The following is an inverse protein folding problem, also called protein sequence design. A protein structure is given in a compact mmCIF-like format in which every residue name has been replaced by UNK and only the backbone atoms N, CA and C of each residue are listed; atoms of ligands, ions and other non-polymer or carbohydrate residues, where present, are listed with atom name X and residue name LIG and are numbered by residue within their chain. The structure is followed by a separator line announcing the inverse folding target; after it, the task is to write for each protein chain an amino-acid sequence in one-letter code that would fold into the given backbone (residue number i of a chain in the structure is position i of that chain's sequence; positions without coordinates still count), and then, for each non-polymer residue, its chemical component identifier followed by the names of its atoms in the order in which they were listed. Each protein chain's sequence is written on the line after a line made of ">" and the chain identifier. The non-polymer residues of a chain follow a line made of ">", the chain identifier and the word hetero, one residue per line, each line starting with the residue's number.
data_IF_883929625524
#
_entry.id   IF_883929625524
#
_cell.length_a   1.000
_cell.length_b   1.000
_cell.length_c   1.000
_cell.angle_alpha   90.00
_cell.angle_beta   90.00
_cell.angle_gamma   90.00
#
_symmetry.space_group_name_H-M   'P 1'
#
loop_
_entity.id
_entity.type
_entity.pdbx_description
1 polymer ?
#
# COMPACT_ATOMS: atom_id res chain seq x y z
N UNK A 1 -1.33 13.85 -9.08
CA UNK A 1 -0.59 14.97 -9.41
C UNK A 1 -0.44 16.13 -8.47
N UNK A 2 0.45 16.66 -7.60
CA UNK A 2 0.23 17.26 -6.45
C UNK A 2 0.08 19.14 -7.29
N UNK A 3 -0.62 19.75 -6.71
CA UNK A 3 -0.94 21.57 -7.19
C UNK A 3 -0.11 22.39 -6.26
N UNK A 4 1.55 22.81 -6.74
CA UNK A 4 2.31 23.44 -6.14
C UNK A 4 2.31 24.52 -6.14
N UNK A 5 1.64 25.35 -6.76
CA UNK A 5 0.74 26.75 -6.28
C UNK A 5 0.05 26.65 -5.21
N UNK A 6 -0.77 25.47 -4.89
CA UNK A 6 -1.82 25.00 -3.78
C UNK A 6 -0.97 25.20 -2.67
N UNK A 7 -0.34 24.15 -2.54
CA UNK A 7 0.82 23.72 -1.56
C UNK A 7 1.86 25.32 -1.01
N UNK A 8 2.14 25.74 -2.00
CA UNK A 8 2.87 26.82 -1.76
C UNK A 8 1.92 27.77 -1.04
N UNK A 9 0.44 27.82 -1.24
CA UNK A 9 -0.25 29.20 -1.10
C UNK A 9 -0.47 28.47 0.41
N UNK A 10 -0.77 26.98 0.90
CA UNK A 10 -0.99 27.05 1.62
C UNK A 10 0.12 26.74 3.10
N UNK A 11 1.70 26.70 2.70
CA UNK A 11 2.47 27.19 3.29
C UNK A 11 2.67 28.66 4.20
N UNK A 12 2.71 29.19 2.93
CA UNK A 12 2.43 31.27 3.50
C UNK A 12 1.37 31.05 4.04
N UNK A 13 0.44 30.60 4.25
CA UNK A 13 -0.34 30.81 5.39
C UNK A 13 -0.41 30.52 6.76
N UNK A 14 1.29 29.92 7.29
CA UNK A 14 1.74 29.32 8.20
C UNK A 14 1.66 30.28 9.46
N UNK A 15 1.48 31.93 9.18
CA UNK A 15 1.74 32.69 9.90
C UNK A 15 0.54 33.22 10.22
N UNK A 16 -0.58 33.03 9.94
CA UNK A 16 -2.18 33.04 10.01
C UNK A 16 -2.33 31.97 11.18
N UNK A 17 -1.77 30.77 10.66
CA UNK A 17 -2.09 29.83 11.35
C UNK A 17 -1.50 29.52 12.81
N UNK A 18 -0.52 30.02 13.11
CA UNK A 18 0.10 29.94 13.91
C UNK A 18 -0.37 31.20 15.04
N UNK A 19 -1.18 31.99 14.31
CA UNK A 19 -1.83 33.20 15.20
C UNK A 19 -3.47 32.35 15.90
N UNK A 20 -3.51 31.69 15.47
CA UNK A 20 -4.83 30.78 16.02
C UNK A 20 -4.51 29.53 17.70
N UNK A 21 -3.29 29.79 17.90
CA UNK A 21 -2.76 29.16 19.12
C UNK A 21 -3.39 29.70 20.41
N UNK A 22 -4.13 28.91 21.44
CA UNK A 22 -4.83 29.40 22.19
C UNK A 22 -4.23 29.06 23.70
N UNK A 23 -4.39 29.68 24.90
CA UNK A 23 -4.12 29.25 26.20
C UNK A 23 -5.04 28.33 26.39
N UNK A 24 -4.63 26.76 26.70
CA UNK A 24 -5.39 26.18 27.68
C UNK A 24 -5.02 25.93 29.35
N UNK A 25 -5.58 25.91 30.21
CA UNK A 25 -5.26 25.82 31.50
C UNK A 25 -5.10 24.37 31.63
N UNK A 26 -3.89 23.74 32.57
CA UNK A 26 -4.07 21.89 32.62
C UNK A 26 -4.25 21.89 34.34
N UNK A 27 -4.95 21.38 35.24
CA UNK A 27 -5.07 21.00 36.58
C UNK A 27 -4.55 19.39 36.53
N UNK A 28 -3.13 19.87 37.15
CA UNK A 28 -2.72 18.33 37.63
C UNK A 28 -3.32 18.30 39.28
N UNK A 29 -3.37 16.64 39.72
CA UNK A 29 -4.11 16.16 41.19
C UNK A 29 -2.23 15.53 41.66
N UNK A 30 -1.62 16.39 42.74
CA UNK A 30 -0.63 15.20 43.17
C UNK A 30 -1.11 13.74 43.76
N UNK A 31 -0.73 12.73 43.66
CA UNK A 31 -1.26 11.86 45.10
C UNK A 31 -1.55 12.26 45.69
N UNK A 32 -2.86 11.76 46.66
CA UNK A 32 -2.74 12.74 48.14
C UNK A 32 -1.50 11.90 49.27
N UNK A 33 -0.90 12.93 49.76
CA UNK A 33 -0.35 12.81 51.09
C UNK A 33 -0.97 11.68 52.30
N UNK A 34 -0.34 10.88 51.72
CA UNK A 34 -1.03 9.74 53.73
C UNK A 34 -0.96 10.36 54.55
N UNK A 35 0.30 11.17 55.18
CA UNK A 35 0.46 11.91 56.10
C UNK A 35 -0.63 12.57 56.58
N UNK A 36 -1.47 13.87 55.59
CA UNK A 36 -1.97 15.02 55.70
C UNK A 36 -3.22 15.07 54.89
N UNK A 37 -3.37 13.66 54.23
CA UNK A 37 -4.80 14.06 53.67
C UNK A 37 -4.94 14.27 52.64
N UNK A 38 -3.78 15.81 52.69
CA UNK A 38 -3.99 16.60 50.99
C UNK A 38 -3.56 16.18 49.49
N UNK A 39 -4.04 17.12 49.25
CA UNK A 39 -4.09 16.82 47.54
C UNK A 39 -3.49 18.02 46.87
N UNK A 40 -2.13 18.63 46.55
CA UNK A 40 -1.83 19.59 45.98
C UNK A 40 -2.13 19.62 44.76
N UNK A 41 -3.13 20.62 44.10
CA UNK A 41 -3.35 21.30 42.81
C UNK A 41 -2.00 22.02 42.29
N UNK A 42 -1.81 21.33 41.03
CA UNK A 42 -0.68 22.29 40.37
C UNK A 42 -1.51 22.86 38.50
N UNK A 43 -0.93 23.46 38.70
CA UNK A 43 -2.02 24.03 37.02
C UNK A 43 -0.64 24.46 36.27
N UNK A 44 -0.71 24.33 34.98
CA UNK A 44 0.08 24.80 34.26
C UNK A 44 -0.59 25.21 32.92
N UNK A 45 -0.01 25.82 32.03
CA UNK A 45 -0.50 26.98 31.07
C UNK A 45 0.42 26.37 29.69
N UNK A 46 -0.83 25.95 28.83
CA UNK A 46 0.32 25.81 27.60
C UNK A 46 -0.67 26.00 26.46
N UNK A 47 -0.29 26.51 24.90
CA UNK A 47 -0.53 27.32 23.65
C UNK A 47 -0.97 25.57 23.24
N UNK A 48 -2.19 25.59 22.72
CA UNK A 48 -2.80 24.60 21.78
C UNK A 48 -3.61 25.14 20.42
N UNK A 49 -3.57 24.68 19.37
CA UNK A 49 -4.11 24.58 18.09
C UNK A 49 -5.47 23.81 17.75
N UNK A 50 -5.17 22.55 18.47
CA UNK A 50 -5.92 21.14 17.37
C UNK A 50 -7.23 21.39 17.33
N UNK A 51 -8.28 22.01 18.02
CA UNK A 51 -9.74 21.97 17.80
C UNK A 51 -9.84 23.59 16.94
N UNK A 52 -9.22 24.42 16.92
CA UNK A 52 -9.35 25.20 15.89
C UNK A 52 -9.98 25.46 14.44
N UNK A 53 -10.84 25.81 14.55
CA UNK A 53 -11.40 25.00 12.99
C UNK A 53 -10.81 25.43 11.56
N UNK A 54 -10.48 26.91 11.73
CA UNK A 54 -9.12 27.30 10.30
C UNK A 54 -8.47 26.76 10.63
N UNK A 55 -7.79 25.96 11.74
CA UNK A 55 -6.62 24.98 11.57
C UNK A 55 -6.54 23.51 10.92
N UNK A 56 -7.90 23.20 11.56
CA UNK A 56 -8.38 21.99 10.84
C UNK A 56 -8.73 21.90 9.74
N UNK A 57 -9.54 22.72 8.75
CA UNK A 57 -9.46 23.13 7.22
C UNK A 57 -8.22 23.15 7.02
N UNK A 58 -6.97 23.65 7.36
CA UNK A 58 -6.07 24.07 6.89
C UNK A 58 -5.03 22.92 6.64
N UNK A 59 -5.18 22.31 7.89
CA UNK A 59 -4.61 20.86 8.06
C UNK A 59 -5.23 20.06 7.02
N UNK A 60 -6.32 19.60 6.71
CA UNK A 60 -6.95 18.75 6.08
C UNK A 60 -6.76 18.83 4.38
N UNK A 61 -6.94 20.10 4.10
CA UNK A 61 -6.28 20.69 2.37
C UNK A 61 -4.70 20.77 2.74
N UNK A 62 -3.60 20.75 3.27
CA UNK A 62 -2.20 20.16 3.52
C UNK A 62 -2.11 18.67 3.30
N UNK A 63 -2.67 17.99 3.93
CA UNK A 63 -2.79 16.41 3.97
C UNK A 63 -3.22 16.13 3.06
N UNK A 64 -4.10 16.69 2.38
CA UNK A 64 -4.92 16.75 0.43
C UNK A 64 -4.14 16.31 -0.34
N UNK A 65 -3.46 17.57 -0.54
CA UNK A 65 -2.05 17.80 -1.45
C UNK A 65 -0.78 16.93 -1.33
N UNK A 66 -0.86 16.92 0.09
CA UNK A 66 0.94 15.78 0.65
C UNK A 66 0.50 14.45 0.30
N UNK A 67 -1.11 13.50 0.30
CA UNK A 67 -0.90 12.30 -0.34
C UNK A 67 -0.67 11.89 -1.59
N UNK A 68 -0.96 13.12 -2.37
CA UNK A 68 -0.77 12.93 -4.03
C UNK A 68 1.19 12.77 -3.80
N UNK A 69 1.59 12.38 -2.99
CA UNK A 69 3.57 12.54 -2.94
C UNK A 69 3.16 10.79 -2.61
N UNK A 70 3.71 9.74 -3.05
CA UNK A 70 4.13 8.72 -2.34
C UNK A 70 5.41 8.35 -2.11
N UNK A 71 5.73 7.60 -1.43
CA UNK A 71 6.88 6.70 -1.14
C UNK A 71 8.09 8.03 -0.80
N UNK A 72 7.96 8.96 -0.71
CA UNK A 72 8.75 10.21 -0.10
C UNK A 72 8.74 10.11 1.43
N UNK A 73 9.92 9.61 2.31
CA UNK A 73 10.03 9.24 3.93
C UNK A 73 9.74 11.14 4.17
N UNK A 74 10.25 11.97 3.39
CA UNK A 74 10.47 13.50 4.08
C UNK A 74 8.75 13.67 4.46
N UNK A 75 7.88 13.58 3.02
CA UNK A 75 6.51 13.81 3.34
C UNK A 75 5.41 13.06 4.57
N UNK A 76 5.84 11.70 4.75
CA UNK A 76 5.67 10.97 5.45
C UNK A 76 5.93 11.31 7.32
N UNK A 77 6.94 12.41 6.98
CA UNK A 77 7.31 12.82 8.25
C UNK A 77 6.55 14.14 8.66
N UNK A 78 6.10 14.58 7.96
CA UNK A 78 5.25 16.06 7.51
C UNK A 78 4.06 15.63 7.91
N UNK A 79 3.49 14.46 7.52
CA UNK A 79 1.93 13.38 7.58
C UNK A 79 1.88 13.35 9.03
N UNK A 80 2.85 12.79 9.70
CA UNK A 80 3.19 12.16 10.65
C UNK A 80 2.96 13.53 12.07
N UNK A 81 3.44 14.73 11.99
CA UNK A 81 3.23 15.78 12.63
C UNK A 81 2.25 15.91 12.55
N UNK A 82 1.37 16.34 11.23
CA UNK A 82 0.24 17.00 11.02
C UNK A 82 -1.37 16.85 11.61
N UNK A 83 -1.02 15.05 12.02
CA UNK A 83 -1.78 13.71 12.52
C UNK A 83 -1.73 14.12 14.04
N UNK A 84 -0.98 14.23 14.30
CA UNK A 84 -0.73 14.10 15.92
C UNK A 84 -0.69 15.01 17.03
N UNK A 85 -1.57 16.20 16.34
CA UNK A 85 -2.54 17.21 17.09
C UNK A 85 -3.26 16.97 18.15
N UNK A 86 -2.98 17.11 19.34
CA UNK A 86 -4.04 16.91 20.41
C UNK A 86 -3.87 18.09 22.04
N UNK A 87 -3.20 18.63 21.72
CA UNK A 87 -3.20 19.69 22.55
C UNK A 87 -1.98 19.68 23.33
N UNK A 88 -1.55 18.95 24.57
CA UNK A 88 -0.13 19.24 25.29
C UNK A 88 0.74 19.18 23.88
N UNK A 89 1.72 20.05 23.80
CA UNK A 89 2.83 20.09 23.01
C UNK A 89 2.53 20.28 21.53
N UNK A 90 1.35 20.73 21.32
CA UNK A 90 1.25 21.13 19.92
C UNK A 90 2.20 22.52 19.52
N UNK A 91 2.52 23.69 20.34
CA UNK A 91 3.66 24.29 19.53
C UNK A 91 4.92 23.70 19.28
N UNK A 92 5.41 23.17 20.54
CA UNK A 92 6.79 22.11 19.83
C UNK A 92 6.27 21.55 18.48
N UNK A 93 5.51 20.94 18.27
CA UNK A 93 4.92 20.02 17.31
C UNK A 93 4.93 21.09 15.83
N UNK A 94 4.03 21.85 16.28
CA UNK A 94 4.03 23.37 14.91
C UNK A 94 5.24 23.60 14.45
N UNK A 95 6.10 24.17 14.98
CA UNK A 95 8.06 24.65 15.04
C UNK A 95 8.22 23.38 14.05
N UNK A 96 8.07 22.22 14.44
CA UNK A 96 8.66 21.21 13.54
C UNK A 96 8.54 21.44 11.97
N UNK A 97 6.89 21.48 12.32
CA UNK A 97 5.92 21.11 11.11
C UNK A 97 6.02 22.39 10.17
N UNK A 98 6.24 23.69 11.22
CA UNK A 98 6.87 24.71 10.22
C UNK A 98 8.22 24.76 9.55
N UNK A 99 8.83 24.38 10.19
CA UNK A 99 10.59 24.26 9.54
C UNK A 99 10.44 22.97 8.91
N UNK A 100 10.20 22.03 8.80
CA UNK A 100 9.75 20.99 7.72
C UNK A 100 8.91 21.73 6.27
N UNK A 101 7.84 22.13 6.23
CA UNK A 101 7.15 22.42 5.96
C UNK A 101 7.77 23.91 4.22
N UNK A 102 8.62 24.89 5.13
CA UNK A 102 9.70 25.50 5.09
C UNK A 102 10.36 24.82 3.81
N UNK A 103 11.13 23.62 4.55
CA UNK A 103 12.00 22.82 3.31
C UNK A 103 11.76 22.57 2.28
N UNK A 104 10.42 21.82 2.73
CA UNK A 104 9.46 21.25 1.05
C UNK A 104 8.86 22.72 0.46
N UNK A 105 8.59 23.66 0.85
CA UNK A 105 8.24 25.19 -0.07
C UNK A 105 9.74 25.08 -0.88
N UNK A 106 11.41 25.03 -0.44
CA UNK A 106 12.29 25.49 -1.45
C UNK A 106 12.14 24.08 -2.57
N UNK A 107 12.31 23.12 -2.26
CA UNK A 107 11.96 21.92 -3.34
C UNK A 107 10.63 21.55 -3.87
N UNK A 108 9.99 22.14 -3.73
CA UNK A 108 8.28 21.31 -4.05
C UNK A 108 8.54 21.68 -5.62
N UNK A 109 8.93 22.11 -6.09
CA UNK A 109 9.71 22.07 -7.95
C UNK A 109 10.25 20.77 -8.37
N UNK A 110 10.82 20.56 -7.55
CA UNK A 110 11.29 19.04 -7.99
C UNK A 110 10.34 17.91 -7.70
N UNK A 111 9.55 18.13 -7.72
CA UNK A 111 7.98 17.24 -7.06
C UNK A 111 7.12 17.57 -8.26
N UNK A 112 6.85 18.81 -9.20
CA UNK A 112 6.71 19.13 -10.21
C UNK A 112 7.12 18.73 -11.55
N UNK A 113 8.21 18.94 -11.92
CA UNK A 113 9.38 18.62 -12.81
C UNK A 113 9.57 16.84 -12.88
N UNK A 114 9.18 15.84 -12.38
CA UNK A 114 8.94 14.77 -12.51
C UNK A 114 7.90 14.43 -13.65
N UNK A 115 7.35 14.92 -14.39
CA UNK A 115 6.56 14.72 -14.93
C UNK A 115 7.01 14.52 -16.26
N UNK A 116 7.42 13.11 -16.52
CA UNK A 116 7.39 12.66 -17.94
C UNK A 116 7.19 11.34 -17.46
N UNK A 117 6.97 10.72 -16.29
CA UNK A 117 6.24 8.97 -15.93
C UNK A 117 4.60 9.74 -15.87
N UNK A 118 3.79 9.27 -16.18
CA UNK A 118 2.41 9.58 -16.71
C UNK A 118 1.91 8.76 -14.92
N UNK A 119 1.79 9.65 -13.86
CA UNK A 119 1.23 9.47 -13.20
C UNK A 119 0.05 8.88 -13.38
N UNK A 120 -0.45 7.94 -12.95
CA UNK A 120 -1.36 6.64 -13.84
C UNK A 120 -2.37 7.52 -12.25
N UNK A 121 -3.14 8.17 -12.25
CA UNK A 121 -4.25 8.69 -11.52
C UNK A 121 -4.93 7.18 -11.13
N UNK A 122 -4.52 6.83 -10.10
CA UNK A 122 -5.02 6.01 -9.09
C UNK A 122 -6.20 5.86 -8.88
N UNK A 123 -7.15 5.57 -9.53
CA UNK A 123 -8.94 5.46 -9.13
C UNK A 123 -9.12 4.69 -8.17
N UNK A 124 -7.92 3.60 -8.22
CA UNK A 124 -8.20 2.18 -7.15
C UNK A 124 -8.84 3.05 -5.67
N UNK A 125 -9.66 2.17 -5.00
CA UNK A 125 -10.05 2.55 -3.67
C UNK A 125 -9.06 2.31 -2.60
N UNK A 126 -8.22 1.14 -3.24
CA UNK A 126 -7.34 0.95 -2.22
C UNK A 126 -6.12 1.25 -2.73
N UNK A 127 -4.72 1.69 -2.32
CA UNK A 127 -3.54 1.78 -2.53
C UNK A 127 -3.01 0.90 -2.63
N UNK A 128 -2.34 0.87 -4.10
CA UNK A 128 -1.08 -0.23 -4.13
C UNK A 128 -0.40 -0.60 -3.09
N UNK A 129 0.54 -0.08 -2.88
CA UNK A 129 1.33 -0.02 -1.69
C UNK A 129 0.81 -0.89 -0.32
N UNK A 130 -0.50 -0.49 -0.12
CA UNK A 130 -1.10 -1.24 1.01
C UNK A 130 -1.02 -2.57 0.17
N UNK A 131 -1.79 -2.66 -0.65
CA UNK A 131 -2.13 -4.03 -1.06
C UNK A 131 -0.26 -5.21 -0.82
N UNK A 132 0.36 -4.34 -1.42
CA UNK A 132 1.60 -4.98 -1.91
C UNK A 132 2.36 -5.35 -0.65
N UNK A 133 2.12 -4.52 0.27
CA UNK A 133 2.91 -4.68 2.00
C UNK A 133 2.28 -5.89 2.59
N UNK A 134 0.66 -5.83 2.58
CA UNK A 134 0.06 -7.11 3.09
C UNK A 134 0.15 -8.17 2.34
N UNK A 135 0.58 -8.36 0.69
CA UNK A 135 1.00 -9.49 0.25
C UNK A 135 2.36 -9.64 0.38
N UNK A 136 3.06 -9.21 0.64
CA UNK A 136 4.84 -9.38 1.51
C UNK A 136 4.36 -10.23 2.78
N UNK A 137 3.49 -9.52 3.33
CA UNK A 137 3.73 -10.01 4.90
C UNK A 137 3.03 -11.21 4.84
N UNK A 138 1.60 -11.75 4.06
CA UNK A 138 1.19 -12.61 3.85
C UNK A 138 2.00 -14.01 3.40
N UNK A 139 2.95 -13.63 2.48
CA UNK A 139 4.26 -14.36 1.54
C UNK A 139 4.95 -14.84 2.87
N UNK A 140 5.50 -14.06 3.25
CA UNK A 140 6.65 -14.05 4.55
C UNK A 140 6.32 -14.64 5.61
N UNK A 141 4.45 -14.74 6.26
CA UNK A 141 4.02 -15.71 7.26
C UNK A 141 4.11 -16.83 6.42
N UNK A 142 3.61 -17.12 5.39
CA UNK A 142 3.63 -18.58 4.74
C UNK A 142 5.42 -19.41 4.74
N UNK A 143 6.14 -18.40 3.93
CA UNK A 143 7.49 -19.16 4.38
C UNK A 143 8.02 -19.24 5.70
N UNK A 144 7.55 -18.60 6.89
CA UNK A 144 7.27 -18.97 8.55
C UNK A 144 6.96 -20.05 9.07
N UNK A 145 6.14 -20.51 8.49
CA UNK A 145 5.35 -21.45 9.04
C UNK A 145 5.19 -22.81 8.27
N UNK A 146 5.99 -24.01 9.42
CA UNK A 146 6.52 -24.81 9.57
C UNK A 146 5.40 -26.17 8.61
N UNK A 147 3.72 -25.67 8.85
CA UNK A 147 2.78 -26.63 8.29
C UNK A 147 2.88 -26.48 6.67
N UNK A 148 3.56 -25.16 6.00
CA UNK A 148 3.63 -24.93 4.40
C UNK A 148 5.09 -25.09 4.39
N UNK A 149 5.08 -26.35 3.49
CA UNK A 149 6.21 -26.84 2.71
C UNK A 149 6.03 -27.76 1.50
N UNK A 150 7.56 -28.16 0.80
CA UNK A 150 7.34 -28.75 -0.46
C UNK A 150 5.65 -29.79 -0.48
N UNK A 151 5.08 -30.51 0.82
CA UNK A 151 4.44 -31.21 0.22
C UNK A 151 3.08 -30.59 0.21
N UNK A 152 2.92 -28.95 0.56
CA UNK A 152 2.03 -28.24 0.44
C UNK A 152 1.03 -28.24 -0.71
N UNK A 153 -0.38 -28.13 -1.33
CA UNK A 153 -0.90 -28.20 -1.97
C UNK A 153 -0.73 -26.52 -2.02
N UNK A 154 -0.93 -26.03 -3.27
CA UNK A 154 -1.17 -25.28 -4.18
C UNK A 154 -2.37 -24.41 -3.59
N UNK A 155 -3.53 -24.94 -3.88
CA UNK A 155 -4.77 -24.27 -3.05
C UNK A 155 -4.38 -24.18 -1.50
N UNK A 156 -4.07 -25.63 -0.67
CA UNK A 156 -3.50 -24.65 0.96
C UNK A 156 -2.81 -23.44 0.83
N UNK A 157 -1.87 -23.17 0.21
CA UNK A 157 -1.30 -21.91 0.13
C UNK A 157 -1.99 -20.97 -0.12
N UNK A 158 -2.64 -21.38 -0.95
CA UNK A 158 -3.84 -19.72 -1.47
C UNK A 158 -5.21 -19.45 -0.42
N UNK A 159 -5.40 -20.49 0.34
CA UNK A 159 -5.70 -20.50 1.61
C UNK A 159 -5.52 -19.77 2.75
N UNK A 160 -4.48 -20.20 3.11
CA UNK A 160 -3.56 -19.35 3.64
C UNK A 160 -3.35 -17.70 3.57
N UNK A 161 -2.91 -17.31 2.27
CA UNK A 161 -2.78 -16.23 1.77
C UNK A 161 -4.12 -15.26 2.28
N UNK A 162 -5.60 -16.17 1.25
CA UNK A 162 -6.49 -15.49 1.61
C UNK A 162 -7.08 -15.24 2.88
N UNK A 163 -6.73 -16.22 4.00
CA UNK A 163 -7.28 -15.52 5.11
C UNK A 163 -6.18 -14.57 5.63
N UNK A 164 -5.64 -14.47 5.69
CA UNK A 164 -4.40 -13.24 6.21
C UNK A 164 -4.82 -12.36 4.88
N UNK A 165 -5.11 -11.56 3.79
CA UNK A 165 -5.95 -10.74 3.26
C UNK A 165 -6.98 -10.28 4.06
N UNK A 166 -7.85 -11.02 4.14
CA UNK A 166 -9.54 -11.17 4.98
C UNK A 166 -9.25 -10.19 6.15
N UNK A 167 -8.35 -10.46 6.98
CA UNK A 167 -7.61 -10.28 8.19
C UNK A 167 -7.98 -8.46 7.66
N UNK A 168 -8.00 -7.53 6.58
CA UNK A 168 -7.92 -6.20 6.77
C UNK A 168 -8.36 -5.97 5.20
N UNK A 169 -8.99 -6.75 4.53
CA UNK A 169 -9.95 -6.79 2.78
C UNK A 169 -11.20 -7.15 3.02
N UNK A 170 -12.34 -6.73 1.91
CA UNK A 170 -13.07 -7.71 2.05
C UNK A 170 -12.53 -8.42 0.77
N UNK A 171 -12.58 -9.77 1.46
CA UNK A 171 -12.11 -10.69 -0.05
C UNK A 171 -13.06 -12.01 -0.17
N UNK A 172 -13.45 -12.25 -1.72
CA UNK A 172 -14.58 -13.06 -1.96
C UNK A 172 -13.75 -14.11 -2.33
N UNK A 173 -14.09 -15.24 -1.66
CA UNK A 173 -13.52 -16.53 -2.21
C UNK A 173 -14.20 -17.45 -3.40
N UNK A 174 -13.22 -18.07 -4.08
CA UNK A 174 -14.07 -18.75 -5.15
C UNK A 174 -15.60 -18.68 -5.90
N UNK A 175 -15.80 -17.42 -6.43
CA UNK A 175 -17.50 -16.98 -6.40
C UNK A 175 -17.42 -17.68 -7.87
N UNK A 176 -18.42 -18.83 -8.42
CA UNK A 176 -18.47 -19.48 -9.05
C UNK A 176 -19.43 -18.19 -10.36
N UNK A 177 -18.48 -17.65 -10.98
CA UNK A 177 -19.65 -16.89 -11.82
C UNK A 177 -19.20 -18.02 -13.43
N UNK A 178 -20.99 -18.18 -13.63
CA UNK A 178 -21.34 -19.07 -14.82
C UNK A 178 -21.54 -20.07 -14.55
N UNK A 179 -22.44 -20.87 -14.49
CA UNK A 179 -22.70 -22.60 -14.95
C UNK A 179 -22.34 -22.41 -16.39
N UNK A 180 -21.62 -23.21 -16.52
CA UNK A 180 -21.28 -24.07 -17.50
C UNK A 180 -22.09 -25.00 -17.56
N UNK A 181 -22.94 -25.42 -18.88
CA UNK A 181 -23.83 -26.36 -19.17
C UNK A 181 -23.32 -27.77 -19.55
N UNK A 182 -21.90 -27.72 -19.83
CA UNK A 182 -21.02 -28.69 -20.40
C UNK A 182 -19.81 -28.91 -19.02
N UNK A 183 -20.19 -29.21 -18.13
CA UNK A 183 -19.84 -30.46 -17.24
C UNK A 183 -17.86 -30.08 -16.90
N UNK A 184 -17.02 -28.78 -17.58
CA UNK A 184 -16.08 -27.96 -17.74
C UNK A 184 -15.91 -27.21 -16.79
N UNK A 185 -15.80 -27.51 -15.39
CA UNK A 185 -15.07 -26.50 -14.74
C UNK A 185 -14.99 -24.82 -15.15
N UNK A 186 -15.92 -24.00 -14.69
CA UNK A 186 -15.70 -22.79 -14.48
C UNK A 186 -14.33 -22.27 -13.97
N UNK A 187 -13.19 -22.04 -13.83
CA UNK A 187 -11.53 -21.90 -13.61
C UNK A 187 -12.44 -20.83 -12.58
N UNK A 188 -12.06 -20.98 -11.23
CA UNK A 188 -12.47 -19.93 -10.43
C UNK A 188 -11.46 -19.07 -10.25
N UNK A 189 -11.06 -17.79 -9.63
CA UNK A 189 -9.92 -16.98 -9.23
C UNK A 189 -9.99 -17.23 -7.87
N UNK A 190 -8.25 -17.61 -7.67
CA UNK A 190 -8.11 -18.39 -6.11
C UNK A 190 -8.49 -17.15 -5.31
N UNK A 191 -7.92 -15.80 -5.29
CA UNK A 191 -8.45 -14.79 -4.62
C UNK A 191 -8.62 -13.32 -5.49
N UNK A 192 -10.16 -12.43 -4.35
CA UNK A 192 -10.35 -11.57 -5.23
C UNK A 192 -10.65 -10.55 -4.06
N UNK A 193 -9.81 -9.16 -4.46
CA UNK A 193 -10.11 -8.11 -3.28
C UNK A 193 -11.23 -6.97 -3.55
N UNK A 194 -12.28 -6.77 -3.02
CA UNK A 194 -13.11 -5.98 -3.71
C UNK A 194 -13.23 -4.62 -2.70
N UNK A 195 -13.31 -3.49 -3.07
CA UNK A 195 -13.94 -2.54 -2.77
C UNK A 195 -14.94 -1.55 -3.19
N UNK A 196 -15.65 -1.02 -1.97
CA UNK A 196 -17.45 -0.65 -2.29
C UNK A 196 -18.12 -1.46 -2.75
N UNK A 197 -18.13 -2.69 -3.22
CA UNK A 197 -18.87 -3.77 -3.58
C UNK A 197 -17.95 -4.33 -5.17
N UNK A 198 -17.14 -3.83 -5.83
CA UNK A 198 -16.43 -3.99 -7.02
C UNK A 198 -14.99 -4.49 -6.95
N UNK A 199 -14.45 -5.39 -7.61
CA UNK A 199 -13.40 -5.97 -7.57
C UNK A 199 -12.45 -4.99 -8.04
N UNK A 200 -11.13 -5.05 -7.09
CA UNK A 200 -9.96 -4.00 -7.79
C UNK A 200 -8.64 -4.99 -7.37
N UNK A 201 -8.51 -6.09 -6.98
CA UNK A 201 -7.55 -6.47 -6.92
C UNK A 201 -8.12 -8.45 -7.62
N UNK A 202 -7.08 -9.08 -8.63
CA UNK A 202 -7.10 -10.15 -8.91
C UNK A 202 -6.51 -11.19 -8.19
N UNK A 203 -5.51 -12.28 -7.82
CA UNK A 203 -4.61 -12.72 -7.61
C UNK A 203 -5.05 -14.18 -7.78
N UNK A 204 -3.83 -14.72 -8.37
CA UNK A 204 -3.74 -16.11 -9.03
C UNK A 204 -2.51 -16.66 -8.15
N UNK A 205 -2.66 -18.08 -7.45
CA UNK A 205 -1.77 -19.19 -6.74
C UNK A 205 -1.04 -19.66 -7.73
N UNK A 206 0.54 -19.89 -7.83
CA UNK A 206 1.27 -21.24 -8.31
C UNK A 206 1.95 -22.13 -8.03
N UNK A 207 1.88 -23.48 -7.84
CA UNK A 207 3.00 -23.75 -7.08
C UNK A 207 3.58 -24.66 -8.54
N UNK A 208 5.30 -24.52 -8.23
CA UNK A 208 6.45 -24.68 -9.68
C UNK A 208 7.34 -25.80 -9.09
N UNK A 209 8.03 -26.21 -9.67
CA UNK A 209 9.17 -26.81 -9.19
C UNK A 209 10.53 -26.77 -10.06
N UNK A 210 10.34 -26.27 -11.34
CA UNK A 210 11.42 -25.77 -12.22
C UNK A 210 10.59 -24.66 -13.00
N UNK A 211 11.03 -23.98 -13.66
CA UNK A 211 10.38 -23.07 -14.62
C UNK A 211 9.14 -23.65 -15.98
N UNK A 212 8.30 -23.88 -15.63
CA UNK A 212 6.85 -24.56 -16.07
C UNK A 212 5.84 -23.67 -16.95
N UNK A 213 7.00 -23.40 -18.32
CA UNK A 213 6.43 -21.99 -19.02
C UNK A 213 4.82 -22.26 -18.92
N UNK A 214 4.17 -23.64 -19.76
CA UNK A 214 2.99 -23.53 -19.93
C UNK A 214 1.86 -23.29 -18.95
N UNK A 215 2.58 -23.68 -17.77
CA UNK A 215 1.69 -23.39 -16.03
C UNK A 215 1.73 -21.78 -15.96
N UNK A 216 3.00 -21.39 -16.09
CA UNK A 216 2.87 -19.96 -15.81
C UNK A 216 1.78 -18.98 -16.80
N UNK A 217 2.20 -19.51 -17.54
CA UNK A 217 1.02 -18.57 -19.35
C UNK A 217 -0.59 -19.08 -19.01
N UNK A 218 -0.76 -20.08 -18.16
CA UNK A 218 -2.49 -20.76 -17.80
C UNK A 218 -2.82 -19.51 -16.41
N UNK A 219 -1.78 -19.14 -15.72
CA UNK A 219 -1.89 -18.64 -14.22
C UNK A 219 -1.67 -17.36 -14.70
N UNK A 220 -0.80 -16.52 -15.31
CA UNK A 220 -0.62 -15.33 -15.79
C UNK A 220 -2.17 -15.14 -16.78
N UNK A 221 -2.52 -15.84 -17.61
CA UNK A 221 -3.62 -15.35 -18.75
C UNK A 221 -5.10 -15.56 -17.56
N UNK A 222 -5.32 -16.40 -16.80
CA UNK A 222 -6.52 -16.84 -16.18
C UNK A 222 -6.58 -15.22 -15.15
N UNK A 223 -5.20 -14.33 -14.49
CA UNK A 223 -5.42 -12.86 -13.86
C UNK A 223 -5.97 -12.20 -14.84
N UNK A 224 -5.14 -12.20 -16.25
CA UNK A 224 -5.22 -10.57 -16.97
C UNK A 224 -6.70 -10.95 -18.01
N UNK A 225 -7.12 -11.95 -18.08
CA UNK A 225 -8.18 -11.85 -19.39
C UNK A 225 -9.59 -12.91 -18.72
N UNK A 226 -9.33 -14.00 -18.20
CA UNK A 226 -10.38 -14.59 -18.08
C UNK A 226 -11.50 -14.52 -16.61
N UNK A 227 -10.72 -14.35 -16.18
CA UNK A 227 -11.53 -13.75 -14.44
C UNK A 227 -11.70 -12.86 -14.13
N UNK A 228 -11.13 -11.66 -14.97
CA UNK A 228 -10.97 -10.17 -14.83
C UNK A 228 -11.84 -9.73 -16.32
N UNK A 229 -13.19 -9.97 -15.93
CA UNK A 229 -13.79 -9.15 -17.43
C UNK A 229 -13.81 -7.59 -17.71
N UNK A 230 -13.85 -6.39 -16.10
CA UNK A 230 -13.70 -5.11 -16.35
C UNK A 230 -12.77 -4.96 -16.24
N UNK A 231 -11.59 -5.36 -15.84
CA UNK A 231 -10.50 -4.50 -16.21
C UNK A 231 -10.10 -4.04 -14.46
N UNK A 232 -9.56 -4.83 -13.39
CA UNK A 232 -9.05 -4.89 -12.56
C UNK A 232 -7.58 -3.65 -12.64
N UNK A 233 -7.79 -2.64 -11.47
CA UNK A 233 -7.04 -1.95 -11.33
C UNK A 233 -5.36 -2.77 -11.49
N UNK A 234 -5.49 -3.75 -10.33
CA UNK A 234 -4.43 -4.74 -9.95
C UNK A 234 -4.75 -6.34 -10.50
N UNK A 235 -3.51 -6.93 -10.84
CA UNK A 235 -3.28 -8.22 -11.27
C UNK A 235 -2.17 -9.22 -10.58
N UNK A 236 -2.26 -9.83 -9.63
CA UNK A 236 -0.91 -10.35 -8.80
C UNK A 236 -1.14 -12.23 -9.02
N UNK A 237 -0.06 -12.53 -9.52
CA UNK A 237 0.66 -14.05 -9.72
C UNK A 237 1.79 -14.24 -8.53
N UNK A 238 0.94 -14.94 -7.58
CA UNK A 238 1.76 -15.58 -6.41
C UNK A 238 2.50 -16.79 -7.04
N UNK A 239 4.07 -17.03 -6.94
CA UNK A 239 4.22 -18.03 -7.74
C UNK A 239 5.17 -19.00 -6.07
N UNK A 240 4.80 -19.97 -5.80
CA UNK A 240 5.60 -20.92 -4.83
C UNK A 240 6.23 -21.95 -5.88
N UNK A 241 7.73 -21.08 -5.44
CA UNK A 241 8.24 -22.29 -5.77
C UNK A 241 9.51 -23.39 -5.05
N UNK A 242 9.58 -24.41 -5.66
CA UNK A 242 10.65 -25.47 -4.20
C UNK A 242 11.94 -25.70 -5.37
N UNK A 243 12.27 -24.98 -6.17
CA UNK A 243 13.45 -24.60 -7.17
C UNK A 243 14.47 -25.01 -6.01
N UNK A 244 15.69 -25.83 -6.16
CA UNK A 244 16.99 -25.91 -5.18
C UNK A 244 18.15 -24.54 -4.94
N UNK A 245 17.79 -23.92 -6.02
CA UNK A 245 18.82 -22.90 -6.25
C UNK A 245 18.13 -21.63 -6.49
N UNK A 246 16.97 -20.64 -5.17
CA UNK A 246 16.38 -20.22 -5.90
C UNK A 246 16.54 -18.92 -6.42
N UNK A 247 18.04 -18.42 -6.43
CA UNK A 247 18.04 -16.87 -7.32
C UNK A 247 18.32 -17.44 -8.70
N UNK A 248 18.80 -18.62 -9.02
CA UNK A 248 18.69 -18.78 -10.60
C UNK A 248 17.75 -19.21 -11.17
N UNK A 249 16.82 -20.06 -10.01
CA UNK A 249 15.34 -20.08 -10.75
C UNK A 249 14.45 -18.64 -10.99
N UNK A 250 14.92 -17.62 -9.98
CA UNK A 250 13.88 -17.05 -9.89
C UNK A 250 14.55 -16.17 -11.02
N UNK A 251 16.07 -15.72 -11.37
CA UNK A 251 16.29 -15.14 -12.73
C UNK A 251 15.65 -15.55 -14.00
N UNK A 252 15.43 -17.01 -14.00
CA UNK A 252 14.76 -17.15 -15.17
C UNK A 252 13.05 -17.49 -15.38
N UNK A 253 12.66 -17.40 -14.00
CA UNK A 253 11.29 -16.33 -14.31
C UNK A 253 10.78 -15.26 -14.57
N UNK A 254 12.43 -13.96 -13.81
CA UNK A 254 11.93 -13.22 -14.77
C UNK A 254 12.66 -12.72 -15.99
N UNK A 255 14.02 -13.56 -16.97
CA UNK A 255 14.28 -13.41 -18.22
C UNK A 255 12.47 -14.34 -18.64
N UNK A 256 11.69 -15.10 -18.05
CA UNK A 256 10.34 -15.23 -18.91
C UNK A 256 9.32 -14.65 -18.85
N UNK A 257 9.10 -13.34 -18.32
CA UNK A 257 8.17 -12.15 -17.77
C UNK A 257 8.99 -11.26 -18.56
N UNK A 258 10.12 -11.09 -18.61
CA UNK A 258 10.61 -9.91 -19.26
C UNK A 258 10.38 -10.03 -20.95
N UNK A 259 10.17 -11.38 -21.40
CA UNK A 259 10.37 -11.51 -23.08
C UNK A 259 8.60 -12.30 -22.82
N UNK A 260 7.72 -12.25 -22.26
CA UNK A 260 6.47 -12.43 -22.46
C UNK A 260 5.22 -11.51 -23.24
N UNK A 261 4.88 -12.24 -23.57
CA UNK A 261 3.73 -11.56 -25.09
C UNK A 261 2.58 -11.78 -24.23
N UNK A 262 2.55 -10.70 -23.16
CA UNK A 262 0.96 -9.78 -22.58
C UNK A 262 -0.48 -9.83 -23.40
N UNK A 263 -0.94 -10.30 -22.82
CA UNK A 263 -2.54 -9.73 -24.04
C UNK A 263 -3.10 -8.64 -24.11
N UNK A 264 -1.84 -7.92 -23.50
CA UNK A 264 -2.34 -6.08 -23.98
C UNK A 264 -0.68 -5.35 -24.16
N UNK A 265 -0.91 -4.07 -24.45
CA UNK A 265 0.09 -3.63 -24.69
C UNK A 265 0.96 -3.19 -23.41
N UNK A 266 2.19 -3.49 -23.33
CA UNK A 266 3.43 -2.58 -22.34
C UNK A 266 3.61 -1.20 -22.32
N UNK A 267 2.93 -0.53 -20.80
CA UNK A 267 3.44 0.78 -20.48
C UNK A 267 4.79 0.51 -19.87
N UNK A 268 5.33 -0.18 -19.19
CA UNK A 268 6.67 0.22 -18.69
C UNK A 268 7.01 -1.64 -18.67
N UNK A 269 8.47 -1.66 -19.10
CA UNK A 269 9.06 -2.79 -18.69
C UNK A 269 9.29 -3.61 -17.33
N UNK A 270 9.48 -4.70 -17.04
CA UNK A 270 9.44 -5.47 -16.19
C UNK A 270 10.35 -5.32 -14.80
N UNK A 271 10.34 -4.49 -14.40
CA UNK A 271 10.73 -3.90 -12.99
C UNK A 271 11.10 -5.03 -11.86
N UNK A 272 12.71 -5.66 -11.24
CA UNK A 272 12.64 -6.40 -10.43
C UNK A 272 12.92 -5.27 -8.95
N UNK A 273 11.82 -5.45 -7.92
CA UNK A 273 11.76 -4.76 -7.35
C UNK A 273 12.13 -5.37 -5.99
N UNK A 274 13.00 -4.67 -5.16
CA UNK A 274 13.46 -4.95 -3.61
C UNK A 274 12.52 -5.20 -2.62
N UNK A 275 12.46 -6.36 -2.33
CA UNK A 275 11.28 -6.80 -0.82
C UNK A 275 12.18 -6.84 0.61
N UNK A 276 13.64 -6.64 0.36
CA UNK A 276 14.42 -6.71 1.48
C UNK A 276 14.97 -8.76 1.90
N UNK A 277 14.26 -9.14 1.50
CA UNK A 277 14.24 -10.28 1.24
C UNK A 277 14.96 -11.60 0.62
N UNK A 278 16.21 -12.22 0.66
CA UNK A 278 16.66 -13.22 -0.01
C UNK A 278 15.87 -13.76 -0.91
N UNK A 279 14.72 -15.23 0.37
CA UNK A 279 14.40 -16.05 -0.29
C UNK A 279 12.37 -15.82 -0.70
N UNK A 280 11.86 -14.13 -0.84
CA UNK A 280 10.81 -13.44 -1.64
C UNK A 280 11.24 -12.42 -2.62
N UNK A 281 11.06 -13.02 -3.77
CA UNK A 281 11.24 -11.65 -4.61
C UNK A 281 9.96 -11.46 -5.28
N UNK A 282 9.90 -10.24 -6.35
CA UNK A 282 8.84 -9.14 -6.20
C UNK A 282 9.50 -8.85 -8.01
N UNK A 283 8.59 -8.64 -8.87
CA UNK A 283 8.85 -7.99 -10.39
C UNK A 283 6.83 -7.39 -10.58
N UNK A 284 7.21 -6.31 -11.26
CA UNK A 284 5.81 -5.53 -11.77
C UNK A 284 6.04 -5.44 -13.06
N UNK A 285 4.98 -4.99 -13.70
CA UNK A 285 4.88 -4.34 -14.90
C UNK A 285 3.64 -3.44 -15.34
N UNK A 286 3.58 -2.20 -15.66
CA UNK A 286 2.46 -1.97 -16.30
C UNK A 286 1.99 -2.19 -17.55
N UNK A 287 0.57 -2.21 -17.57
CA UNK A 287 -0.20 -2.94 -18.96
C UNK A 287 -1.26 -1.64 -19.23
N UNK A 288 -1.76 -1.47 -20.95
CA UNK A 288 -2.40 -0.84 -21.28
C UNK A 288 -3.70 -1.38 -21.88
N UNK A 289 -5.19 -1.57 -21.06
CA UNK A 289 -5.80 -2.63 -21.24
C UNK A 289 -7.23 -1.15 -21.63
N UNK A 290 -7.19 -0.75 -22.87
CA UNK A 290 -8.35 -0.10 -23.23
C UNK A 290 -8.43 1.37 -22.89
N UNK A 291 -7.39 1.48 -22.56
CA UNK A 291 -6.62 3.05 -22.07
C UNK A 291 -6.61 3.17 -20.27
N UNK A 292 -7.15 2.05 -20.06
CA UNK A 292 -7.07 1.61 -18.47
C UNK A 292 -5.88 1.23 -18.44
N UNK A 293 -4.97 1.61 -17.13
CA UNK A 293 -3.54 1.17 -16.50
C UNK A 293 -4.03 -0.45 -15.77
N UNK A 294 -3.44 -1.72 -15.92
CA UNK A 294 -3.26 -2.89 -14.96
C UNK A 294 -2.13 -3.06 -14.92
N UNK A 295 -1.97 -2.68 -13.23
CA UNK A 295 -0.67 -3.34 -12.85
C UNK A 295 -0.88 -4.58 -12.44
N UNK A 296 0.87 -5.25 -12.98
CA UNK A 296 0.33 -6.58 -12.91
C UNK A 296 2.15 -6.82 -11.56
N UNK A 297 1.85 -7.65 -10.46
CA UNK A 297 2.20 -7.63 -9.49
C UNK A 297 3.06 -9.55 -9.71
N UNK A 298 4.07 -9.97 -9.83
CA UNK A 298 4.35 -11.37 -9.77
C UNK A 298 5.31 -11.38 -8.55
N UNK A 299 5.03 -12.16 -7.60
CA UNK A 299 5.42 -12.85 -5.84
C UNK A 299 6.16 -14.09 -6.64
N UNK A 300 7.26 -14.75 -6.13
CA UNK A 300 7.77 -15.39 -6.12
C UNK A 300 8.37 -15.91 -4.66
N UNK A 301 8.24 -16.81 -4.26
CA UNK A 301 8.04 -17.06 -2.93
C UNK A 301 9.21 -18.39 -2.80
N UNK A 302 10.15 -18.69 -2.07
CA UNK A 302 10.86 -20.50 -2.47
C UNK A 302 10.43 -20.94 -0.83
N UNK A 303 9.34 -21.88 -1.15
CA UNK A 303 9.45 -22.71 -0.12
C UNK A 303 9.80 -24.15 0.01
N UNK A 304 10.39 -24.88 1.00
CA UNK A 304 11.37 -25.50 1.62
C UNK A 304 10.46 -26.54 2.72
#
# INVERSE_FOLDING_TARGET
>A
MINIDRVKKLIDQIPEIKALFRPQNFQMFAPCDRATGQRKKSSFEFQTIYKQPEFLKWKDQLCFELNKIEGDNYIDEIMKLLTNFSGLGDEGRFEKLESKLNVLRDHLEEYGDNGSEAQIEDDSRIPEKDICDKVLLSMSKLQRNHHYNIESSEDTMNDYIRDLLDESYIVKDQTRQGDSEDGGGAGEVDIQICAEGLPVVMIEGVKISSLEKDTLDTHINKVLTKYDPNGCPYAFLLIYTTVKKFDSGYQKILDYFQGYDYPYDRVTDLEDVATGYAELKHAQIILNRNNQKTRVHIWTAHIV
#
